data_IF_261527046878
#
_entry.id   IF_261527046878
#
_cell.length_a   1.000
_cell.length_b   1.000
_cell.length_c   1.000
_cell.angle_alpha   90.00
_cell.angle_beta   90.00
_cell.angle_gamma   90.00
#
_symmetry.space_group_name_H-M   'P 1'
#
loop_
_entity.id
_entity.type
_entity.pdbx_description
1 polymer ?
#
# COMPACT_ATOMS: atom_id res chain seq x y z
N UNK A 1 -3.05 18.62 -10.28
CA UNK A 1 -2.10 17.67 -9.76
C UNK A 1 -1.40 16.62 -11.03
N UNK A 2 -0.24 17.03 -11.07
CA UNK A 2 0.31 16.34 -12.63
C UNK A 2 0.82 14.62 -11.90
N UNK A 3 -0.15 13.40 -12.72
CA UNK A 3 -0.04 12.38 -12.09
C UNK A 3 1.51 12.19 -12.94
N UNK A 4 3.16 11.99 -12.21
CA UNK A 4 3.77 11.34 -12.20
C UNK A 4 3.82 9.82 -13.43
N UNK A 5 4.11 10.20 -14.55
CA UNK A 5 3.57 8.99 -15.34
C UNK A 5 4.77 7.99 -14.65
N UNK A 6 4.28 6.79 -14.52
CA UNK A 6 5.66 6.09 -13.68
C UNK A 6 5.98 5.43 -15.25
N UNK A 7 7.13 5.09 -14.86
CA UNK A 7 8.35 4.84 -16.10
C UNK A 7 8.05 3.12 -16.40
N UNK A 8 7.58 2.86 -17.75
CA UNK A 8 7.62 1.26 -17.95
C UNK A 8 8.29 0.09 -17.30
N UNK A 9 9.60 0.42 -16.54
CA UNK A 9 10.32 -0.49 -15.71
C UNK A 9 9.67 -0.48 -14.47
N UNK A 10 8.70 0.71 -13.75
CA UNK A 10 8.40 0.62 -12.27
C UNK A 10 6.82 -0.04 -12.67
N UNK A 11 6.24 -0.21 -13.89
CA UNK A 11 4.74 -0.80 -14.05
C UNK A 11 5.04 -2.08 -13.85
N UNK A 12 6.22 -2.47 -14.93
CA UNK A 12 6.87 -3.85 -15.08
C UNK A 12 6.58 -4.61 -13.73
N UNK A 13 7.54 -4.10 -12.74
CA UNK A 13 7.86 -4.33 -11.02
C UNK A 13 6.45 -4.84 -10.70
N UNK A 14 5.79 -3.46 -10.91
CA UNK A 14 4.39 -3.53 -9.98
C UNK A 14 3.55 -4.30 -10.25
N UNK A 15 3.78 -5.35 -11.56
CA UNK A 15 2.55 -6.39 -12.38
C UNK A 15 3.31 -7.36 -12.09
N UNK A 16 4.74 -7.19 -11.91
CA UNK A 16 5.33 -8.87 -11.26
C UNK A 16 4.95 -9.46 -9.70
N UNK A 17 4.87 -7.86 -8.47
CA UNK A 17 4.58 -8.03 -7.32
C UNK A 17 3.54 -8.52 -7.27
N UNK A 18 2.28 -8.37 -8.34
CA UNK A 18 0.78 -8.40 -7.80
C UNK A 18 0.82 -9.95 -8.83
N UNK A 19 1.69 -10.67 -9.26
CA UNK A 19 1.41 -12.16 -9.54
C UNK A 19 2.04 -13.03 -8.43
N UNK A 20 0.97 -13.82 -8.09
CA UNK A 20 1.07 -15.08 -7.59
C UNK A 20 2.81 -15.49 -7.55
N UNK A 21 2.68 -15.70 -5.86
CA UNK A 21 4.52 -16.39 -5.82
C UNK A 21 4.51 -17.25 -6.90
N UNK A 22 3.89 -18.71 -6.91
CA UNK A 22 3.57 -19.68 -7.58
C UNK A 22 4.02 -19.65 -9.17
N UNK A 23 3.42 -18.68 -9.44
CA UNK A 23 3.40 -17.99 -10.88
C UNK A 23 4.61 -17.41 -10.92
N UNK A 24 5.11 -16.67 -10.29
CA UNK A 24 6.84 -15.99 -10.53
C UNK A 24 7.58 -16.76 -10.56
N UNK A 25 7.35 -17.84 -9.50
CA UNK A 25 8.81 -19.14 -8.96
C UNK A 25 8.61 -19.94 -10.88
N UNK A 26 7.60 -19.80 -11.31
CA UNK A 26 6.77 -20.99 -12.51
C UNK A 26 7.68 -20.18 -13.74
N UNK A 27 7.75 -18.80 -13.90
CA UNK A 27 7.69 -17.77 -14.80
C UNK A 27 9.80 -18.23 -14.57
N UNK A 28 10.44 -17.93 -13.53
CA UNK A 28 12.03 -17.97 -13.49
C UNK A 28 12.34 -19.19 -14.42
N UNK A 29 11.54 -20.30 -13.80
CA UNK A 29 11.72 -21.63 -14.28
C UNK A 29 11.58 -21.46 -15.83
N UNK A 30 10.43 -20.85 -16.56
CA UNK A 30 9.94 -21.18 -17.85
C UNK A 30 11.08 -20.03 -18.51
N UNK A 31 11.80 -18.89 -18.33
CA UNK A 31 12.07 -17.99 -18.84
C UNK A 31 13.85 -18.66 -19.07
N UNK A 32 13.89 -19.57 -18.06
CA UNK A 32 15.01 -20.21 -18.57
C UNK A 32 15.07 -21.74 -19.29
N UNK A 33 14.13 -22.00 -19.63
CA UNK A 33 14.02 -23.15 -20.37
C UNK A 33 13.41 -22.73 -21.53
N UNK A 34 12.97 -21.30 -22.19
CA UNK A 34 12.32 -21.63 -22.96
C UNK A 34 13.37 -19.79 -23.78
N UNK A 35 13.18 -19.72 -24.98
CA UNK A 35 13.53 -18.93 -26.43
C UNK A 35 12.48 -17.55 -25.48
N UNK A 36 12.39 -16.60 -24.76
CA UNK A 36 11.59 -15.33 -24.21
C UNK A 36 11.22 -14.50 -26.29
N UNK A 37 10.07 -14.10 -26.03
CA UNK A 37 9.82 -13.10 -27.00
C UNK A 37 8.68 -11.88 -26.23
N UNK A 38 8.57 -10.81 -26.90
CA UNK A 38 7.75 -9.71 -27.02
C UNK A 38 6.84 -9.66 -27.43
N UNK A 39 5.52 -9.12 -27.46
CA UNK A 39 4.69 -8.63 -28.54
C UNK A 39 3.78 -9.54 -29.08
N UNK A 40 3.95 -10.96 -28.65
CA UNK A 40 2.84 -12.12 -29.05
C UNK A 40 2.82 -13.43 -27.86
N UNK A 41 1.91 -14.01 -28.09
CA UNK A 41 2.13 -15.02 -27.28
C UNK A 41 3.00 -15.93 -27.40
N UNK A 42 3.22 -16.38 -29.07
CA UNK A 42 3.64 -17.53 -29.37
C UNK A 42 4.85 -16.76 -30.51
N UNK A 43 5.65 -17.24 -31.14
CA UNK A 43 6.00 -17.07 -32.37
C UNK A 43 6.43 -18.36 -33.66
N UNK A 44 6.55 -18.06 -34.70
CA UNK A 44 7.00 -19.11 -35.44
C UNK A 44 7.87 -20.17 -35.21
N UNK A 45 9.14 -19.72 -34.93
CA UNK A 45 10.04 -20.37 -34.05
C UNK A 45 10.63 -21.08 -33.05
N UNK A 46 8.96 -21.08 -32.27
CA UNK A 46 8.79 -22.24 -31.24
C UNK A 46 8.63 -21.31 -29.89
N UNK A 47 9.19 -19.50 -30.16
CA UNK A 47 9.14 -18.53 -29.04
C UNK A 47 8.31 -18.46 -28.30
N UNK A 48 7.86 -18.03 -27.08
CA UNK A 48 6.77 -18.15 -26.38
C UNK A 48 6.85 -17.14 -25.29
N UNK A 49 5.80 -16.02 -25.40
CA UNK A 49 6.16 -14.90 -23.91
C UNK A 49 6.34 -15.61 -22.19
N UNK A 50 6.91 -14.79 -21.41
CA UNK A 50 6.75 -14.82 -19.91
C UNK A 50 5.85 -15.76 -19.49
N UNK A 51 5.12 -15.38 -20.21
CA UNK A 51 3.45 -15.92 -18.98
C UNK A 51 3.18 -17.28 -19.34
N UNK A 52 3.53 -17.69 -21.00
CA UNK A 52 2.86 -18.76 -21.23
C UNK A 52 4.09 -19.73 -20.96
N UNK A 53 5.30 -19.48 -20.81
CA UNK A 53 6.55 -20.21 -20.08
C UNK A 53 6.32 -20.47 -18.68
N UNK A 54 5.93 -19.11 -18.07
CA UNK A 54 5.43 -19.67 -16.36
C UNK A 54 3.76 -21.19 -16.42
N UNK A 55 3.52 -20.82 -17.27
CA UNK A 55 2.19 -21.77 -17.69
C UNK A 55 2.46 -23.31 -17.59
N UNK A 56 3.54 -23.03 -18.50
CA UNK A 56 4.09 -24.92 -19.30
C UNK A 56 5.02 -25.21 -18.01
N UNK A 57 5.34 -24.29 -17.06
CA UNK A 57 5.98 -24.56 -15.54
C UNK A 57 5.16 -25.01 -14.48
N UNK A 58 4.09 -24.90 -14.94
CA UNK A 58 2.70 -25.12 -13.91
C UNK A 58 2.53 -23.63 -13.10
N UNK A 59 2.47 -22.84 -13.99
CA UNK A 59 1.60 -21.10 -13.00
C UNK A 59 0.68 -20.32 -13.81
N UNK A 60 -0.22 -21.28 -13.07
CA UNK A 60 -1.61 -20.77 -13.81
C UNK A 60 -2.15 -19.58 -13.42
N UNK A 61 -2.35 -18.49 -14.35
CA UNK A 61 -2.86 -17.26 -14.52
C UNK A 61 -3.86 -16.46 -15.22
N UNK A 62 -4.54 -15.72 -15.01
CA UNK A 62 -4.75 -14.54 -16.38
C UNK A 62 -4.86 -13.74 -15.91
N UNK A 63 -3.29 -13.23 -15.76
CA UNK A 63 -2.74 -11.98 -15.22
C UNK A 63 -2.36 -10.91 -16.48
N UNK A 64 -3.67 -10.80 -17.63
CA UNK A 64 -3.23 -9.25 -18.95
C UNK A 64 -2.24 -8.23 -18.54
N UNK A 65 -2.43 -7.86 -17.63
CA UNK A 65 -1.66 -7.08 -17.27
C UNK A 65 -0.42 -6.56 -16.79
N UNK A 66 0.39 -8.39 -16.45
CA UNK A 66 1.69 -8.77 -16.88
C UNK A 66 2.44 -7.95 -18.61
N UNK A 67 0.89 -8.91 -19.10
CA UNK A 67 1.70 -9.06 -20.64
C UNK A 67 1.85 -7.48 -21.47
N UNK A 68 0.52 -6.91 -20.89
CA UNK A 68 0.87 -5.42 -21.61
C UNK A 68 1.93 -4.67 -20.85
N UNK A 69 2.37 -4.77 -19.45
CA UNK A 69 3.81 -4.08 -18.64
C UNK A 69 4.84 -4.65 -19.80
N UNK A 70 5.17 -5.36 -19.80
CA UNK A 70 6.31 -6.73 -20.66
C UNK A 70 6.26 -5.81 -22.13
N UNK A 71 5.04 -5.82 -22.37
CA UNK A 71 5.33 -5.52 -23.85
C UNK A 71 5.85 -4.17 -24.24
N UNK A 72 4.99 -3.12 -23.21
CA UNK A 72 5.76 -1.43 -22.62
C UNK A 72 7.09 -1.62 -22.77
N UNK A 73 7.59 -2.34 -21.48
CA UNK A 73 9.11 -2.47 -20.98
C UNK A 73 9.64 -2.49 -22.30
N UNK A 74 9.21 -3.40 -22.96
CA UNK A 74 10.12 -3.63 -23.97
C UNK A 74 10.42 -2.92 -25.42
N UNK A 75 9.38 -1.97 -25.24
CA UNK A 75 9.02 -0.55 -26.29
C UNK A 75 8.72 -1.84 -28.05
N UNK A 76 7.48 -2.86 -27.94
CA UNK A 76 7.28 -3.65 -28.67
C UNK A 76 6.14 -3.10 -29.37
N UNK A 77 6.37 -3.28 -30.29
CA UNK A 77 5.41 -2.68 -31.96
C UNK A 77 5.02 -4.18 -32.60
N UNK A 78 5.76 -5.10 -32.84
CA UNK A 78 5.44 -6.18 -33.07
C UNK A 78 6.24 -7.85 -32.36
N UNK A 79 5.94 -8.70 -32.70
CA UNK A 79 6.35 -9.78 -32.28
C UNK A 79 7.73 -9.37 -32.44
N UNK A 80 8.85 -10.02 -31.77
CA UNK A 80 10.53 -10.40 -31.71
C UNK A 80 10.47 -11.01 -30.44
N UNK A 81 11.90 -12.00 -30.81
CA UNK A 81 12.87 -12.19 -29.72
C UNK A 81 13.61 -10.96 -28.11
N UNK A 82 13.10 -11.08 -27.38
CA UNK A 82 13.47 -10.24 -25.99
C UNK A 82 15.01 -10.97 -26.39
N UNK A 83 15.54 -9.41 -26.13
CA UNK A 83 16.59 -9.48 -25.68
C UNK A 83 17.52 -9.72 -24.69
N UNK A 84 18.99 -10.35 -24.45
CA UNK A 84 19.47 -10.76 -23.05
C UNK A 84 19.40 -9.62 -22.12
N UNK A 85 19.53 -8.65 -22.19
CA UNK A 85 19.12 -7.29 -21.46
C UNK A 85 17.71 -7.90 -20.62
N UNK A 86 17.07 -7.54 -21.42
CA UNK A 86 15.35 -7.81 -21.04
C UNK A 86 14.87 -8.93 -20.59
N UNK A 87 15.62 -9.92 -20.82
CA UNK A 87 15.51 -11.31 -20.04
C UNK A 87 16.16 -11.37 -18.51
N UNK A 88 17.36 -10.68 -18.80
CA UNK A 88 17.86 -10.64 -17.34
C UNK A 88 17.61 -9.51 -16.34
N UNK A 89 16.49 -8.37 -16.57
CA UNK A 89 16.07 -7.11 -16.27
C UNK A 89 14.65 -8.27 -15.68
N UNK A 90 13.95 -9.09 -15.79
CA UNK A 90 12.98 -9.57 -15.62
C UNK A 90 12.88 -10.68 -14.83
N UNK A 91 14.34 -11.99 -15.25
CA UNK A 91 15.19 -12.35 -13.68
C UNK A 91 15.08 -11.94 -12.47
N UNK A 92 15.83 -10.27 -12.64
CA UNK A 92 15.95 -9.62 -11.76
C UNK A 92 14.72 -9.26 -10.58
N UNK A 93 13.72 -8.79 -11.12
CA UNK A 93 12.68 -8.41 -10.63
C UNK A 93 11.79 -9.43 -10.53
N UNK A 94 12.03 -10.68 -10.88
CA UNK A 94 10.98 -11.53 -10.41
C UNK A 94 12.01 -12.31 -9.34
N UNK A 95 13.25 -12.17 -9.45
CA UNK A 95 13.86 -13.16 -7.65
C UNK A 95 13.60 -11.98 -6.94
N UNK A 96 13.96 -10.32 -6.87
CA UNK A 96 13.46 -9.71 -6.03
C UNK A 96 12.38 -9.85 -5.17
N UNK A 97 11.28 -9.57 -6.44
CA UNK A 97 10.00 -9.67 -5.61
C UNK A 97 9.93 -10.92 -4.93
N UNK A 98 10.10 -11.78 -5.29
CA UNK A 98 10.27 -13.32 -4.29
C UNK A 98 11.09 -13.31 -3.00
N UNK A 99 12.43 -12.66 -2.79
CA UNK A 99 12.91 -12.24 -1.99
C UNK A 99 12.20 -11.51 -0.82
N UNK A 100 11.56 -9.93 -1.46
CA UNK A 100 10.70 -9.18 -0.89
C UNK A 100 9.59 -10.33 0.17
N UNK A 101 9.25 -10.78 -0.55
CA UNK A 101 8.13 -11.83 0.18
C UNK A 101 8.31 -12.33 1.20
N UNK A 102 9.53 -13.21 1.06
CA UNK A 102 10.24 -13.91 2.14
C UNK A 102 10.77 -13.43 3.12
N UNK A 103 10.91 -11.92 3.18
CA UNK A 103 11.04 -11.04 4.24
C UNK A 103 9.99 -10.37 4.95
N UNK A 104 8.69 -10.53 4.44
CA UNK A 104 7.56 -10.64 5.42
C UNK A 104 6.49 -11.52 5.29
N UNK A 105 6.73 -12.04 6.90
CA UNK A 105 5.59 -12.90 7.33
C UNK A 105 4.26 -12.60 7.40
N UNK A 106 3.66 -12.38 6.04
CA UNK A 106 2.27 -12.20 5.90
C UNK A 106 1.46 -13.78 6.12
N UNK A 107 1.88 -14.42 6.60
CA UNK A 107 1.37 -15.74 7.19
C UNK A 107 1.20 -15.65 8.79
N UNK A 108 1.99 -14.94 9.47
CA UNK A 108 2.52 -14.36 10.51
C UNK A 108 1.56 -13.36 11.25
N UNK A 109 1.44 -12.60 10.17
CA UNK A 109 0.38 -11.04 9.86
C UNK A 109 -1.35 -11.44 10.09
N UNK A 110 -1.32 -12.63 9.20
CA UNK A 110 -2.99 -12.96 8.99
C UNK A 110 -3.48 -13.89 10.13
N UNK A 111 -2.44 -14.58 11.00
CA UNK A 111 -2.96 -15.32 11.86
C UNK A 111 -3.15 -14.65 12.85
N UNK A 112 -1.75 -13.75 13.17
CA UNK A 112 -2.58 -12.80 14.55
C UNK A 112 -3.51 -12.12 14.25
N UNK A 113 -3.98 -11.34 13.38
CA UNK A 113 -5.46 -10.77 12.63
C UNK A 113 -6.43 -11.89 12.97
N UNK A 114 -6.62 -13.49 12.87
CA UNK A 114 -7.19 -13.66 12.93
C UNK A 114 -7.61 -14.56 14.48
N UNK A 115 -6.03 -14.54 15.54
CA UNK A 115 -6.37 -14.68 16.64
C UNK A 115 -7.39 -13.32 17.12
N UNK A 116 -6.47 -12.32 16.94
CA UNK A 116 -7.43 -11.07 17.32
C UNK A 116 -8.83 -11.13 17.26
N UNK A 117 -9.18 -11.57 16.13
CA UNK A 117 -10.95 -11.87 15.41
C UNK A 117 -11.31 -12.87 16.47
N UNK A 118 -10.69 -13.90 16.46
CA UNK A 118 -11.23 -15.32 17.46
C UNK A 118 -11.30 -14.82 19.34
N UNK A 119 -10.27 -13.44 19.75
CA UNK A 119 -10.37 -13.12 21.17
C UNK A 119 -11.78 -11.97 20.77
N UNK A 120 -11.96 -11.63 20.14
CA UNK A 120 -12.75 -10.52 20.44
C UNK A 120 -14.63 -10.32 20.85
N UNK A 121 -15.14 -11.95 20.57
CA UNK A 121 -15.95 -12.47 21.11
C UNK A 121 -16.21 -11.94 22.98
N UNK A 122 -15.24 -12.28 23.01
CA UNK A 122 -15.21 -12.89 24.66
C UNK A 122 -15.19 -10.99 24.98
N UNK A 123 -14.22 -9.79 24.54
CA UNK A 123 -14.30 -8.97 24.80
C UNK A 123 -15.80 -8.36 24.88
N UNK A 124 -16.52 -8.70 23.35
CA UNK A 124 -17.74 -8.03 23.30
C UNK A 124 -18.64 -8.17 24.31
N UNK A 125 -18.60 -9.87 24.58
CA UNK A 125 -19.53 -10.17 25.67
C UNK A 125 -19.35 -9.59 26.71
N UNK A 126 -18.01 -9.32 27.45
CA UNK A 126 -18.23 -8.69 28.73
C UNK A 126 -18.45 -6.71 28.30
N UNK A 127 -18.36 -6.56 27.50
CA UNK A 127 -18.63 -4.91 26.97
C UNK A 127 -20.16 -5.49 27.43
N UNK A 128 -20.68 -6.09 26.57
CA UNK A 128 -22.39 -6.60 26.70
C UNK A 128 -22.60 -6.46 28.41
N UNK A 129 -22.04 -7.31 29.04
CA UNK A 129 -22.58 -7.87 30.41
C UNK A 129 -22.43 -6.57 30.96
N UNK A 130 -20.88 -5.73 30.70
CA UNK A 130 -20.72 -4.66 31.50
C UNK A 130 -22.34 -3.34 31.19
N UNK A 131 -22.35 -3.05 29.46
CA UNK A 131 -23.79 -2.53 29.31
C UNK A 131 -24.77 -2.97 30.02
N UNK A 132 -25.35 -4.44 30.16
CA UNK A 132 -26.63 -4.82 31.12
C UNK A 132 -26.55 -4.53 32.41
N UNK A 133 -25.77 -4.11 33.30
CA UNK A 133 -25.00 -4.19 34.50
C UNK A 133 -25.43 -2.69 34.78
N UNK A 134 -24.47 -1.99 33.77
CA UNK A 134 -24.71 -0.24 33.82
C UNK A 134 -25.98 0.47 32.71
N UNK A 135 -27.03 0.13 32.37
CA UNK A 135 -27.93 1.06 31.12
C UNK A 135 -28.15 2.12 30.87
N UNK A 136 -27.42 2.82 31.64
CA UNK A 136 -27.13 4.41 31.70
C UNK A 136 -25.57 4.68 31.63
N UNK A 137 -24.74 3.89 31.58
CA UNK A 137 -23.14 4.27 31.63
C UNK A 137 -22.93 4.85 30.09
N UNK A 138 -22.62 5.95 30.26
CA UNK A 138 -21.96 6.78 28.87
C UNK A 138 -21.15 5.43 27.96
N UNK A 139 -21.35 5.38 26.41
CA UNK A 139 -20.56 4.29 25.89
C UNK A 139 -18.80 4.82 25.70
N UNK A 140 -18.04 4.21 25.80
CA UNK A 140 -16.87 4.64 25.42
C UNK A 140 -17.06 5.81 24.57
N UNK A 141 -16.94 7.20 24.44
CA UNK A 141 -17.10 8.22 23.31
C UNK A 141 -18.50 9.03 23.61
N UNK A 142 -19.58 8.40 24.14
CA UNK A 142 -21.03 9.51 24.69
C UNK A 142 -20.84 10.21 25.02
N UNK A 143 -19.65 10.58 26.38
CA UNK A 143 -19.80 11.02 27.35
C UNK A 143 -19.67 13.05 26.42
N UNK A 144 -18.71 12.86 25.30
CA UNK A 144 -18.64 13.69 24.27
C UNK A 144 -19.72 13.90 23.08
N UNK A 145 -20.40 13.12 23.14
CA UNK A 145 -21.92 13.26 22.31
C UNK A 145 -23.15 14.89 22.49
N UNK A 146 -22.29 15.72 22.44
CA UNK A 146 -22.81 17.03 22.46
C UNK A 146 -24.11 16.85 22.02
N UNK A 147 -25.07 17.10 22.29
CA UNK A 147 -26.48 17.08 21.94
C UNK A 147 -26.10 18.79 20.84
N UNK A 148 -26.30 18.14 20.23
CA UNK A 148 -26.14 19.15 18.77
C UNK A 148 -24.74 20.08 18.01
N UNK A 149 -24.96 19.10 16.66
CA UNK A 149 -24.27 19.82 15.24
C UNK A 149 -23.87 18.79 14.25
N UNK A 150 -25.11 19.22 13.16
CA UNK A 150 -24.97 18.75 12.23
C UNK A 150 -23.47 18.77 11.22
N UNK A 151 -22.54 17.57 11.69
CA UNK A 151 -21.39 17.20 10.07
C UNK A 151 -21.16 18.39 10.11
N UNK A 152 -19.71 18.50 10.26
CA UNK A 152 -17.98 18.61 9.96
C UNK A 152 -16.86 18.01 11.17
N UNK A 153 -17.11 17.38 12.16
CA UNK A 153 -16.11 16.79 12.71
C UNK A 153 -14.63 16.59 12.22
N UNK A 154 -14.63 16.19 11.08
CA UNK A 154 -13.23 16.01 10.12
C UNK A 154 -12.75 17.00 9.95
N UNK A 155 -13.39 17.98 10.01
CA UNK A 155 -12.65 19.48 9.61
C UNK A 155 -12.29 20.11 10.51
N UNK A 156 -12.26 20.00 12.02
CA UNK A 156 -11.87 20.86 13.00
C UNK A 156 -10.00 20.06 13.70
N UNK A 157 -9.35 21.20 13.32
CA UNK A 157 -8.08 20.87 14.46
C UNK A 157 -8.38 20.32 15.98
N UNK A 158 -9.20 20.81 16.90
CA UNK A 158 -9.53 20.49 17.66
C UNK A 158 -11.18 20.07 18.22
N UNK A 159 -10.96 19.26 18.71
CA UNK A 159 -12.15 18.75 19.16
C UNK A 159 -13.23 18.76 20.24
N UNK A 160 -12.75 19.94 21.92
CA UNK A 160 -13.12 20.54 22.52
C UNK A 160 -13.23 22.03 22.51
N UNK A 161 -14.09 22.70 22.97
CA UNK A 161 -13.59 24.08 23.04
C UNK A 161 -12.55 24.43 24.02
N UNK A 162 -12.82 24.11 24.96
CA UNK A 162 -11.33 24.37 26.27
C UNK A 162 -9.88 24.17 25.70
N UNK A 163 -9.85 22.74 24.87
CA UNK A 163 -8.26 22.74 23.91
C UNK A 163 -8.31 23.68 22.55
N UNK A 164 -8.94 24.54 22.41
CA UNK A 164 -9.45 25.46 21.16
C UNK A 164 -8.86 26.90 22.06
N UNK A 165 -9.32 26.91 23.42
CA UNK A 165 -9.15 28.43 24.24
C UNK A 165 -7.89 28.30 24.74
N UNK A 166 -7.58 27.23 24.92
CA UNK A 166 -6.39 27.19 25.58
C UNK A 166 -4.99 27.26 24.80
N UNK A 167 -5.24 26.52 23.37
CA UNK A 167 -4.56 26.83 22.20
C UNK A 167 -4.42 28.46 22.03
N UNK A 168 -5.77 29.19 22.03
CA UNK A 168 -5.61 30.49 21.86
C UNK A 168 -4.67 31.58 22.57
N UNK A 169 -5.31 31.01 24.05
CA UNK A 169 -4.31 31.96 25.02
C UNK A 169 -2.98 31.52 25.03
N UNK A 170 -2.35 30.48 24.76
CA UNK A 170 -1.06 29.95 24.51
C UNK A 170 -0.54 30.92 23.11
N UNK A 171 -0.93 31.08 21.73
CA UNK A 171 -0.55 32.19 21.05
C UNK A 171 -0.57 33.58 21.38
N UNK A 172 -1.27 33.92 22.13
CA UNK A 172 -1.63 35.39 22.44
C UNK A 172 -0.47 35.89 23.66
N UNK A 173 -0.22 34.70 24.29
CA UNK A 173 0.79 34.67 25.63
C UNK A 173 1.97 34.79 24.49
N UNK A 174 2.38 34.19 24.22
CA UNK A 174 3.99 34.42 22.93
C UNK A 174 3.99 35.28 22.19
N UNK A 175 3.31 35.92 21.61
CA UNK A 175 2.58 37.07 20.57
C UNK A 175 2.94 38.25 21.10
N UNK A 176 2.44 38.12 22.73
CA UNK A 176 3.08 39.40 23.99
C UNK A 176 4.19 39.25 24.16
N UNK A 177 4.77 38.00 24.46
CA UNK A 177 6.07 38.20 24.67
C UNK A 177 7.13 38.83 23.90
N UNK A 178 6.64 38.25 22.39
CA UNK A 178 7.53 38.44 21.48
C UNK A 178 7.56 39.84 21.06
N UNK A 179 6.43 40.75 21.68
CA UNK A 179 6.51 42.02 21.60
C UNK A 179 7.31 43.20 22.52
N UNK A 180 6.93 42.67 23.79
CA UNK A 180 7.77 42.60 24.89
C UNK A 180 8.95 42.77 24.44
N UNK A 181 9.81 41.54 24.06
CA UNK A 181 11.39 41.50 23.34
C UNK A 181 11.32 42.71 22.16
N UNK A 182 10.98 42.65 21.15
CA UNK A 182 11.47 43.53 20.81
C UNK A 182 11.14 45.12 20.74
N UNK A 183 10.22 45.36 22.02
CA UNK A 183 10.55 46.47 22.85
C UNK A 183 11.26 47.12 23.41
N UNK A 184 12.06 46.01 24.11
CA UNK A 184 13.12 46.06 24.77
C UNK A 184 14.79 46.07 23.88
N UNK A 185 14.75 45.71 22.72
CA UNK A 185 15.45 45.83 21.97
C UNK A 185 15.54 47.02 21.33
N UNK A 186 14.35 48.10 21.10
CA UNK A 186 14.27 48.92 20.12
C UNK A 186 14.72 50.44 21.24
N UNK A 187 14.51 50.00 22.63
CA UNK A 187 15.12 50.83 24.00
C UNK A 187 16.58 50.90 24.23
N UNK A 188 17.51 49.89 23.63
CA UNK A 188 18.69 49.49 23.59
C UNK A 188 19.44 50.05 22.90
N UNK A 189 18.73 50.79 21.70
CA UNK A 189 19.97 51.12 20.90
C UNK A 189 19.34 52.58 20.44
#
# INVERSE_FOLDING_TARGET
MSRRHRSPIDDLRTAIDCLPERTRIAMLEGINANDIIVGAYTDRDGGVCPMLAAHRCGGRTNFISFAKAWDRFAASKRARRATTREVAILRSHLEASLLADDRVDLAGAIRDHRDLLATRPAERAEQEATRRRQPNAPRPGDAYRGRDTKGRHWLRPFRRLDEYEAALAAVEAERDALLERRARELETV
#
